data_IF_524626746136
#
_entry.id   IF_524626746136
#
_cell.length_a   1.000
_cell.length_b   1.000
_cell.length_c   1.000
_cell.angle_alpha   90.00
_cell.angle_beta   90.00
_cell.angle_gamma   90.00
#
_symmetry.space_group_name_H-M   'P 1'
#
loop_
_entity.id
_entity.type
_entity.pdbx_description
1 polymer ?
#
# COMPACT_ATOMS: atom_id res chain seq x y z
N UNK A 1 43.30 -20.86 -62.70
CA UNK A 1 42.06 -21.16 -63.04
C UNK A 1 41.34 -20.15 -63.12
N UNK A 2 41.63 -19.51 -64.57
CA UNK A 2 40.13 -19.20 -64.88
C UNK A 2 39.41 -18.39 -64.29
N UNK A 3 39.37 -16.82 -64.96
CA UNK A 3 38.68 -15.74 -65.95
C UNK A 3 37.02 -16.28 -65.08
N UNK A 4 36.19 -15.29 -65.72
CA UNK A 4 35.58 -14.51 -66.21
C UNK A 4 34.95 -13.17 -66.13
N UNK A 5 34.71 -11.80 -66.28
CA UNK A 5 33.78 -11.76 -66.70
C UNK A 5 32.54 -10.71 -66.11
N UNK A 6 32.28 -9.55 -66.11
CA UNK A 6 32.30 -8.47 -67.01
C UNK A 6 31.83 -7.22 -66.60
N UNK A 7 32.19 -5.89 -66.88
CA UNK A 7 31.64 -4.57 -67.20
C UNK A 7 30.16 -4.35 -66.51
N UNK A 8 29.86 -3.32 -65.62
CA UNK A 8 29.82 -1.90 -66.19
C UNK A 8 29.35 -1.47 -67.23
N UNK A 9 28.61 -0.42 -67.73
CA UNK A 9 27.36 0.50 -67.07
C UNK A 9 26.58 0.97 -67.91
N UNK A 10 25.52 1.79 -66.93
CA UNK A 10 24.68 2.83 -67.72
C UNK A 10 23.80 3.05 -68.76
N UNK A 11 22.58 3.42 -69.12
CA UNK A 11 21.71 4.56 -69.36
C UNK A 11 20.43 4.63 -69.35
N UNK A 12 19.72 6.26 -69.72
CA UNK A 12 18.53 6.89 -69.48
C UNK A 12 17.43 5.83 -69.74
N UNK A 13 16.38 6.81 -69.30
CA UNK A 13 15.26 7.49 -69.48
C UNK A 13 14.60 7.83 -68.57
N UNK A 14 14.34 9.66 -68.62
CA UNK A 14 13.12 9.90 -68.43
C UNK A 14 12.27 10.57 -69.76
N UNK A 15 11.17 10.67 -69.78
CA UNK A 15 10.25 11.72 -69.15
C UNK A 15 8.57 10.97 -69.47
N UNK A 16 7.64 11.24 -69.06
CA UNK A 16 6.35 11.53 -69.39
C UNK A 16 5.30 12.71 -68.37
N UNK A 17 5.56 13.44 -68.81
CA UNK A 17 4.05 14.50 -68.32
C UNK A 17 2.71 14.28 -69.04
N UNK A 18 1.36 13.63 -68.40
CA UNK A 18 0.33 14.07 -69.64
C UNK A 18 -1.03 14.94 -68.63
N UNK A 19 -0.87 16.05 -69.00
CA UNK A 19 -1.99 16.70 -67.96
C UNK A 19 -3.49 17.10 -68.59
N UNK A 20 -4.74 16.00 -68.55
CA UNK A 20 -5.88 16.41 -69.13
C UNK A 20 -6.68 15.79 -68.26
N UNK A 21 -8.07 16.26 -67.55
CA UNK A 21 -8.69 17.75 -68.03
C UNK A 21 -9.89 17.38 -66.79
N UNK A 22 -10.52 18.47 -66.58
CA UNK A 22 -11.37 18.95 -66.04
C UNK A 22 -12.60 19.00 -67.43
N UNK A 23 -13.90 19.21 -66.96
CA UNK A 23 -14.85 20.12 -67.12
C UNK A 23 -15.72 20.37 -65.89
N UNK A 24 -15.63 21.31 -65.95
CA UNK A 24 -17.38 22.09 -65.60
C UNK A 24 -18.48 21.60 -64.72
N UNK A 25 -19.03 22.39 -63.40
CA UNK A 25 -20.02 23.47 -63.47
C UNK A 25 -21.18 23.22 -63.84
N UNK A 26 -21.89 23.77 -62.80
CA UNK A 26 -23.56 23.94 -62.75
C UNK A 26 -24.30 22.99 -63.26
N UNK A 27 -25.39 22.98 -62.52
CA UNK A 27 -26.44 23.65 -62.55
C UNK A 27 -27.96 23.34 -61.63
N UNK A 28 -28.49 24.10 -60.02
CA UNK A 28 -28.74 24.08 -59.32
C UNK A 28 -30.20 24.41 -60.19
N UNK A 29 -31.26 23.56 -60.36
CA UNK A 29 -32.54 24.21 -60.67
C UNK A 29 -33.57 23.73 -59.44
N UNK A 30 -34.68 24.74 -59.20
CA UNK A 30 -35.45 24.92 -58.10
C UNK A 30 -36.89 23.53 -58.63
N UNK A 31 -37.37 23.53 -56.98
CA UNK A 31 -38.60 22.54 -57.11
C UNK A 31 -39.29 22.79 -55.77
N UNK A 32 -39.83 24.04 -55.32
CA UNK A 32 -40.20 24.05 -54.43
C UNK A 32 -41.83 23.67 -54.79
N UNK A 33 -42.20 22.92 -54.09
CA UNK A 33 -43.87 22.06 -53.44
C UNK A 33 -44.45 21.48 -52.33
N UNK A 34 -44.74 22.78 -51.33
CA UNK A 34 -45.27 22.75 -50.45
C UNK A 34 -46.75 21.98 -50.75
N UNK A 35 -47.66 21.22 -50.06
CA UNK A 35 -48.72 21.58 -49.88
C UNK A 35 -49.40 21.40 -48.37
N UNK A 36 -49.98 22.41 -47.74
CA UNK A 36 -50.90 22.54 -46.92
C UNK A 36 -51.93 21.64 -46.91
N UNK A 37 -52.72 20.96 -46.60
CA UNK A 37 -53.83 21.14 -45.63
C UNK A 37 -54.80 19.50 -44.93
N UNK A 38 -54.93 19.41 -43.79
CA UNK A 38 -55.83 18.72 -43.42
C UNK A 38 -56.88 17.69 -43.71
N UNK A 39 -56.56 16.46 -43.39
CA UNK A 39 -57.35 15.54 -43.74
C UNK A 39 -57.59 14.85 -42.10
N UNK A 40 -58.65 14.92 -41.15
CA UNK A 40 -59.34 14.18 -40.08
C UNK A 40 -59.40 12.94 -40.60
N UNK A 41 -58.69 11.87 -40.70
CA UNK A 41 -59.25 10.50 -41.11
C UNK A 41 -58.38 9.81 -39.69
N UNK A 42 -58.79 9.30 -38.98
CA UNK A 42 -58.40 8.32 -37.65
C UNK A 42 -58.14 7.44 -38.60
N UNK A 43 -56.57 6.52 -38.82
CA UNK A 43 -56.39 5.25 -39.64
C UNK A 43 -56.43 4.01 -38.65
N UNK A 44 -57.72 3.33 -39.54
CA UNK A 44 -58.01 1.85 -38.91
C UNK A 44 -56.68 0.89 -39.27
N UNK A 45 -55.86 0.93 -38.69
CA UNK A 45 -54.64 0.25 -39.18
C UNK A 45 -55.17 -1.30 -38.56
N UNK A 46 -55.14 -2.12 -40.23
CA UNK A 46 -55.28 -3.15 -40.02
C UNK A 46 -54.32 -4.08 -39.57
N UNK A 47 -54.45 -4.75 -38.58
CA UNK A 47 -53.61 -5.75 -37.87
C UNK A 47 -52.35 -6.43 -38.60
N UNK A 48 -50.81 -5.75 -38.58
CA UNK A 48 -50.01 -6.24 -39.57
C UNK A 48 -50.14 -7.93 -39.52
N UNK A 49 -49.91 -8.62 -40.27
CA UNK A 49 -49.94 -9.75 -40.72
C UNK A 49 -48.35 -9.88 -39.87
N UNK A 50 -48.66 -11.97 -39.81
CA UNK A 50 -47.50 -12.56 -38.78
C UNK A 50 -45.78 -12.01 -39.42
N UNK A 51 -46.45 -12.29 -40.57
CA UNK A 51 -44.99 -12.08 -41.52
C UNK A 51 -44.22 -10.61 -41.75
N UNK A 52 -45.50 -9.34 -41.94
CA UNK A 52 -44.85 -8.29 -41.57
C UNK A 52 -44.12 -8.11 -40.24
N UNK A 53 -44.97 -8.54 -39.12
CA UNK A 53 -44.26 -8.61 -37.57
C UNK A 53 -42.92 -9.07 -37.56
N UNK A 54 -42.61 -10.26 -37.98
CA UNK A 54 -41.57 -11.10 -38.24
C UNK A 54 -40.61 -10.36 -39.06
N UNK A 55 -40.94 -9.10 -39.90
CA UNK A 55 -40.04 -8.56 -41.04
C UNK A 55 -39.51 -7.28 -39.87
N UNK A 56 -40.06 -6.27 -39.64
CA UNK A 56 -40.39 -5.68 -38.56
C UNK A 56 -39.56 -5.58 -37.28
N UNK A 57 -39.53 -7.00 -36.74
CA UNK A 57 -38.89 -7.52 -35.81
C UNK A 57 -36.95 -7.74 -36.30
N UNK A 58 -37.51 -8.45 -37.44
CA UNK A 58 -35.72 -8.68 -37.54
C UNK A 58 -35.13 -7.67 -38.53
N UNK A 59 -35.91 -6.32 -38.66
CA UNK A 59 -35.16 -5.35 -39.25
C UNK A 59 -34.80 -4.58 -37.78
N UNK A 60 -35.44 -4.22 -36.68
CA UNK A 60 -34.78 -3.57 -35.99
C UNK A 60 -33.70 -4.07 -35.28
N UNK A 61 -33.73 -5.64 -35.20
CA UNK A 61 -32.77 -6.65 -34.54
C UNK A 61 -31.18 -6.63 -35.46
N UNK A 62 -31.61 -6.48 -36.92
CA UNK A 62 -30.53 -6.44 -37.33
C UNK A 62 -29.78 -4.48 -37.32
N UNK A 63 -30.67 -3.39 -37.18
CA UNK A 63 -30.81 -2.31 -36.84
C UNK A 63 -29.84 -1.97 -35.75
N UNK A 64 -30.55 -2.45 -34.67
CA UNK A 64 -29.75 -2.56 -33.67
C UNK A 64 -28.61 -3.42 -33.14
N UNK A 65 -28.08 -4.67 -33.37
CA UNK A 65 -26.63 -4.60 -33.94
C UNK A 65 -26.00 -4.13 -34.45
N UNK A 66 -26.18 -3.30 -35.64
CA UNK A 66 -25.32 -2.62 -36.24
C UNK A 66 -25.32 -1.43 -35.90
N UNK A 67 -26.22 -0.61 -34.96
CA UNK A 67 -25.79 0.45 -33.82
C UNK A 67 -24.88 -0.13 -32.88
N UNK A 68 -24.98 -1.37 -32.60
CA UNK A 68 -24.11 -1.68 -31.35
C UNK A 68 -22.46 -1.85 -31.99
N UNK A 69 -22.23 -2.46 -33.14
CA UNK A 69 -21.44 -2.35 -33.88
C UNK A 69 -20.81 -1.40 -33.91
N UNK A 70 -21.37 -0.39 -34.78
CA UNK A 70 -20.55 0.78 -35.11
C UNK A 70 -20.70 1.75 -33.89
N UNK A 71 -21.19 1.61 -32.65
CA UNK A 71 -20.69 2.20 -31.46
C UNK A 71 -19.63 1.63 -31.00
N UNK A 72 -19.58 0.24 -31.00
CA UNK A 72 -18.33 -0.57 -30.18
C UNK A 72 -16.96 0.08 -31.34
N UNK A 73 -17.20 0.05 -32.76
CA UNK A 73 -16.04 0.41 -33.75
C UNK A 73 -15.69 1.59 -33.66
N UNK A 74 -16.49 2.86 -33.35
CA UNK A 74 -16.05 4.00 -32.89
C UNK A 74 -15.71 4.59 -31.38
N UNK A 75 -15.87 3.13 -30.98
CA UNK A 75 -14.99 3.51 -29.30
C UNK A 75 -13.48 3.02 -29.42
N UNK A 76 -13.47 1.28 -30.05
CA UNK A 76 -12.28 1.51 -30.63
C UNK A 76 -11.10 2.17 -31.71
N UNK A 77 -11.99 3.09 -32.33
CA UNK A 77 -11.49 3.61 -33.20
C UNK A 77 -11.12 5.08 -32.50
N UNK A 78 -11.62 5.24 -31.32
CA UNK A 78 -11.01 6.03 -30.54
C UNK A 78 -9.37 6.16 -29.74
N UNK A 79 -10.08 4.72 -29.25
CA UNK A 79 -8.51 4.41 -28.78
C UNK A 79 -7.27 3.70 -29.46
N UNK A 80 -7.68 3.66 -30.91
CA UNK A 80 -6.98 2.86 -32.28
C UNK A 80 -6.11 3.99 -32.58
N UNK A 81 -6.61 5.15 -32.66
CA UNK A 81 -6.28 6.97 -33.03
C UNK A 81 -5.48 6.71 -32.59
N UNK A 82 -4.07 6.62 -33.24
CA UNK A 82 -2.88 6.90 -32.81
C UNK A 82 -3.28 8.04 -32.51
N UNK A 83 -2.47 8.92 -31.49
CA UNK A 83 -2.26 10.51 -30.77
C UNK A 83 -1.77 11.68 -31.89
N UNK A 84 -2.44 11.36 -32.97
CA UNK A 84 -1.80 12.05 -34.19
C UNK A 84 -2.73 13.28 -33.92
N UNK A 85 -3.59 13.95 -33.82
CA UNK A 85 -3.59 14.85 -32.88
C UNK A 85 -3.89 14.91 -31.55
N UNK A 86 -2.70 14.84 -30.87
CA UNK A 86 -2.01 16.00 -30.21
C UNK A 86 -1.67 16.55 -30.69
N UNK A 87 -2.70 18.07 -30.68
CA UNK A 87 -2.01 19.45 -30.89
C UNK A 87 -1.07 19.04 -29.71
N UNK A 88 0.23 19.28 -29.69
CA UNK A 88 0.92 19.70 -28.27
C UNK A 88 0.19 20.23 -27.81
N UNK A 89 -0.79 19.41 -26.64
CA UNK A 89 -1.33 19.87 -25.55
C UNK A 89 0.22 20.66 -24.94
N UNK A 90 0.41 21.53 -24.85
CA UNK A 90 1.67 22.97 -24.83
C UNK A 90 2.08 21.99 -23.21
N UNK A 91 3.06 21.34 -22.91
CA UNK A 91 3.46 20.62 -21.84
C UNK A 91 3.40 21.60 -20.93
N UNK A 92 2.21 22.05 -20.23
CA UNK A 92 1.90 23.22 -19.49
C UNK A 92 3.53 22.93 -18.48
N UNK A 93 4.24 24.13 -19.13
CA UNK A 93 5.47 23.64 -17.92
C UNK A 93 4.97 23.60 -16.36
N UNK A 94 5.40 22.44 -15.49
CA UNK A 94 5.25 22.21 -14.75
C UNK A 94 5.38 23.27 -13.79
N UNK A 95 4.51 24.19 -13.11
CA UNK A 95 4.47 25.10 -12.53
C UNK A 95 5.64 25.24 -11.52
N UNK A 96 6.17 26.11 -11.09
CA UNK A 96 7.37 26.81 -10.25
C UNK A 96 7.14 25.44 -8.63
N UNK A 97 5.63 25.60 -8.44
CA UNK A 97 4.86 25.28 -7.09
C UNK A 97 5.19 23.64 -7.37
N UNK A 98 4.62 23.08 -8.47
CA UNK A 98 4.55 21.57 -8.85
C UNK A 98 6.05 21.12 -8.50
N UNK A 99 6.89 21.91 -9.45
CA UNK A 99 7.84 21.60 -8.93
C UNK A 99 9.16 21.46 -8.07
N UNK A 100 8.43 22.46 -6.78
CA UNK A 100 8.79 22.25 -5.27
C UNK A 100 8.18 21.29 -5.17
N UNK A 101 6.75 21.12 -4.99
CA UNK A 101 6.36 19.71 -4.38
C UNK A 101 6.88 18.80 -4.65
N UNK A 102 6.96 18.18 -5.71
CA UNK A 102 7.53 17.15 -6.37
C UNK A 102 9.21 16.75 -5.79
N UNK A 103 9.49 17.56 -6.13
CA UNK A 103 10.99 17.75 -5.31
C UNK A 103 11.17 17.46 -4.65
N UNK A 104 10.34 18.19 -3.32
CA UNK A 104 10.08 17.90 -1.71
C UNK A 104 9.22 16.71 -1.21
N UNK A 105 8.68 15.83 -2.21
CA UNK A 105 8.02 14.15 -2.30
C UNK A 105 9.16 13.22 -2.43
N UNK A 106 10.40 13.63 -3.19
CA UNK A 106 11.25 12.81 -3.35
C UNK A 106 12.13 12.76 -2.51
N UNK A 107 12.61 14.11 -2.14
CA UNK A 107 13.54 14.17 -0.91
C UNK A 107 13.09 13.31 0.53
N UNK A 108 11.67 13.65 0.60
CA UNK A 108 11.10 13.13 1.78
C UNK A 108 10.67 11.03 1.77
N UNK A 109 11.05 10.56 0.37
CA UNK A 109 10.94 9.40 -0.33
C UNK A 109 12.10 8.54 -0.04
N UNK A 110 13.45 9.66 -0.34
CA UNK A 110 14.61 9.05 0.11
C UNK A 110 15.44 9.43 1.60
N UNK A 111 14.63 10.24 2.18
CA UNK A 111 14.62 10.24 3.92
C UNK A 111 14.12 8.90 4.23
N UNK A 112 13.16 8.56 3.99
CA UNK A 112 12.15 7.39 4.44
C UNK A 112 12.84 6.02 3.58
N UNK A 113 13.25 6.01 2.86
CA UNK A 113 14.59 4.65 2.49
C UNK A 113 14.95 4.58 3.03
N UNK A 114 15.89 5.47 2.90
CA UNK A 114 17.36 5.40 3.97
C UNK A 114 17.12 4.90 5.43
N UNK A 115 16.34 5.59 6.08
CA UNK A 115 15.97 5.55 7.33
C UNK A 115 15.15 4.33 7.73
N UNK A 116 14.39 3.32 6.49
CA UNK A 116 14.21 2.29 6.25
C UNK A 116 15.50 1.07 6.41
N UNK A 117 16.63 1.39 5.56
CA UNK A 117 17.48 0.92 5.44
C UNK A 117 18.56 0.92 6.20
N UNK A 118 18.54 1.88 6.87
CA UNK A 118 19.42 2.08 8.10
C UNK A 118 18.64 0.93 9.59
N UNK A 119 17.29 0.78 9.72
CA UNK A 119 16.33 0.32 10.62
C UNK A 119 16.47 -1.23 10.19
N UNK A 120 16.43 -1.68 8.71
CA UNK A 120 16.79 -2.99 8.58
C UNK A 120 18.40 -3.78 8.51
N UNK A 121 19.21 -2.85 8.33
CA UNK A 121 20.78 -3.21 8.49
C UNK A 121 21.16 -3.45 10.24
N UNK A 122 20.67 -2.14 10.72
CA UNK A 122 21.04 -2.40 12.40
C UNK A 122 20.36 -3.66 13.04
N UNK A 123 19.06 -4.30 12.11
CA UNK A 123 18.11 -5.44 12.72
C UNK A 123 19.01 -6.73 12.18
N UNK A 124 19.24 -6.52 11.59
CA UNK A 124 20.74 -7.72 10.76
C UNK A 124 21.89 -7.96 11.38
N UNK A 125 22.30 -6.63 12.01
CA UNK A 125 23.23 -6.46 12.90
C UNK A 125 23.34 -7.03 14.28
N UNK A 126 22.00 -6.70 14.52
CA UNK A 126 21.86 -6.88 15.97
C UNK A 126 21.16 -8.48 16.23
N UNK A 127 20.38 -8.67 15.38
CA UNK A 127 19.57 -9.98 15.65
C UNK A 127 19.85 -10.90 14.12
N UNK A 128 20.68 -12.04 15.11
CA UNK A 128 20.39 -13.18 13.59
C UNK A 128 19.23 -13.37 13.09
N UNK A 129 17.80 -13.45 13.78
CA UNK A 129 16.79 -14.54 13.39
C UNK A 129 15.50 -13.07 12.40
N UNK A 130 16.62 -11.85 12.37
CA UNK A 130 15.72 -10.46 11.86
C UNK A 130 14.72 -10.81 10.91
N UNK A 131 15.34 -11.95 9.32
CA UNK A 131 14.06 -12.29 8.37
C UNK A 131 13.22 -13.03 9.19
N UNK A 132 13.46 -13.83 10.41
CA UNK A 132 12.09 -14.20 10.84
C UNK A 132 11.61 -13.20 10.93
N UNK A 133 11.85 -12.38 12.24
CA UNK A 133 10.52 -11.40 12.48
C UNK A 133 10.07 -10.72 12.03
N UNK A 134 10.67 -10.18 10.90
CA UNK A 134 9.75 -9.92 9.10
C UNK A 134 8.88 -10.37 8.64
N UNK A 135 8.92 -11.40 8.58
CA UNK A 135 8.30 -12.55 8.11
C UNK A 135 6.01 -12.51 8.73
N UNK A 136 6.70 -12.48 10.55
CA UNK A 136 5.27 -12.34 11.11
C UNK A 136 5.03 -10.74 10.35
N UNK A 137 5.25 -10.12 10.18
CA UNK A 137 4.32 -8.84 9.37
C UNK A 137 3.81 -9.31 8.54
N UNK A 138 4.73 -10.09 7.41
CA UNK A 138 3.69 -10.32 6.38
C UNK A 138 2.72 -11.32 6.46
N UNK A 139 2.97 -12.02 7.79
CA UNK A 139 1.58 -13.21 7.91
C UNK A 139 0.44 -12.46 8.08
N UNK A 140 0.80 -10.71 8.99
CA UNK A 140 -0.28 -10.25 9.48
C UNK A 140 -0.81 -9.21 8.43
N UNK A 141 -0.16 -9.15 7.27
CA UNK A 141 -1.00 -8.52 5.95
C UNK A 141 0.13 -7.45 5.28
N UNK A 142 1.45 -6.94 6.46
CA UNK A 142 2.06 -6.09 6.02
C UNK A 142 2.17 -5.08 6.94
N UNK A 143 3.64 -4.33 7.28
CA UNK A 143 3.57 -3.21 8.16
C UNK A 143 2.83 -2.28 7.19
N UNK A 144 1.96 -1.43 8.11
CA UNK A 144 1.15 -0.19 7.51
C UNK A 144 2.29 0.65 7.74
N UNK A 145 2.41 1.82 6.62
CA UNK A 145 2.64 2.89 6.62
C UNK A 145 3.42 3.70 7.64
N UNK A 146 1.84 4.35 8.80
CA UNK A 146 2.36 5.21 9.57
C UNK A 146 3.09 4.50 10.87
N UNK A 147 3.26 3.06 11.07
CA UNK A 147 3.69 2.00 11.33
C UNK A 147 5.33 1.73 11.57
N UNK A 148 6.00 1.88 9.93
CA UNK A 148 7.02 2.21 9.12
C UNK A 148 7.35 3.31 9.53
N UNK A 149 6.99 4.66 9.28
CA UNK A 149 7.62 5.78 9.81
C UNK A 149 7.75 5.62 11.39
N UNK A 150 6.77 5.54 12.13
CA UNK A 150 7.41 5.30 13.35
C UNK A 150 8.22 4.99 13.89
N UNK A 151 8.73 3.28 13.38
CA UNK A 151 9.60 2.65 14.07
C UNK A 151 11.29 3.20 13.43
N UNK A 152 11.10 3.81 11.92
CA UNK A 152 12.14 4.49 11.31
C UNK A 152 12.85 5.73 11.90
N UNK A 153 12.15 6.14 12.58
CA UNK A 153 11.96 7.47 13.48
C UNK A 153 12.36 7.58 14.67
N UNK A 154 12.78 6.41 15.02
CA UNK A 154 12.88 5.61 16.48
C UNK A 154 14.09 5.38 16.31
N UNK A 155 15.22 5.39 17.69
CA UNK A 155 16.41 4.94 17.60
C UNK A 155 16.51 3.47 17.82
N UNK A 156 15.40 2.45 18.40
CA UNK A 156 15.50 1.93 18.73
C UNK A 156 14.46 0.78 17.89
N UNK A 157 14.01 1.66 16.70
CA UNK A 157 13.36 0.73 16.15
C UNK A 157 13.15 -0.61 15.49
N UNK A 158 14.63 -1.04 15.09
CA UNK A 158 14.97 -2.73 14.96
C UNK A 158 14.25 -3.34 15.96
N UNK A 159 15.10 -2.94 17.12
CA UNK A 159 14.84 -3.64 18.52
C UNK A 159 13.22 -3.84 18.58
N UNK A 160 12.43 -2.92 17.79
CA UNK A 160 10.84 -2.86 18.54
C UNK A 160 10.26 -3.80 17.14
N UNK A 161 11.01 -3.50 16.08
CA UNK A 161 10.28 -4.80 15.15
C UNK A 161 10.35 -6.16 15.15
N UNK A 162 11.52 -6.47 16.20
CA UNK A 162 12.22 -7.63 16.88
C UNK A 162 10.98 -8.67 17.30
N UNK A 163 11.32 -7.55 18.54
CA UNK A 163 10.28 -7.98 19.59
C UNK A 163 8.77 -8.42 19.04
N UNK A 164 8.38 -7.47 18.15
CA UNK A 164 6.85 -7.70 17.57
C UNK A 164 6.58 -8.83 16.69
N UNK A 165 7.82 -9.23 16.09
CA UNK A 165 8.24 -10.00 14.88
C UNK A 165 7.92 -11.62 15.96
N UNK A 166 8.86 -11.17 16.91
CA UNK A 166 8.58 -12.82 18.05
C UNK A 166 7.21 -12.49 19.26
N UNK A 167 6.48 -11.89 18.73
CA UNK A 167 5.04 -11.46 19.38
C UNK A 167 3.85 -11.05 18.45
N UNK A 168 3.36 -12.43 17.79
CA UNK A 168 2.96 -11.80 16.58
C UNK A 168 1.37 -11.50 17.01
N UNK A 169 1.05 -11.87 18.00
CA UNK A 169 -0.45 -11.28 18.84
C UNK A 169 -0.24 -10.13 19.10
N UNK A 170 0.99 -9.75 20.20
CA UNK A 170 0.95 -8.53 20.40
C UNK A 170 1.46 -6.94 18.86
N UNK A 171 1.85 -7.39 17.95
CA UNK A 171 1.70 -7.23 17.11
C UNK A 171 0.38 -6.79 16.28
N UNK A 172 -0.30 -8.03 15.66
CA UNK A 172 -2.08 -7.32 15.80
C UNK A 172 -2.39 -6.46 16.25
N UNK A 173 -2.27 -6.64 17.44
CA UNK A 173 -2.96 -5.95 18.73
C UNK A 173 -2.47 -4.51 18.50
N UNK A 174 -1.43 -4.52 18.26
CA UNK A 174 -0.61 -3.05 18.21
C UNK A 174 -1.04 -2.10 17.09
N UNK A 175 -0.96 -3.10 15.67
CA UNK A 175 -1.12 -2.50 14.51
C UNK A 175 -2.55 -2.05 13.55
N UNK A 176 -3.26 -2.97 15.13
CA UNK A 176 -4.54 -2.44 14.55
C UNK A 176 -5.58 -1.01 15.39
N UNK A 177 -4.32 -0.85 16.47
CA UNK A 177 -4.88 0.35 16.74
C UNK A 177 -4.84 1.92 15.84
N UNK A 178 -5.54 2.73 16.01
CA UNK A 178 -5.59 3.94 15.65
C UNK A 178 -4.37 5.20 15.56
N UNK A 179 -3.43 5.47 14.44
CA UNK A 179 -2.16 5.70 14.38
C UNK A 179 -1.52 6.40 15.75
N UNK A 180 -2.65 7.45 15.70
CA UNK A 180 -1.45 7.76 17.27
C UNK A 180 -1.53 7.45 18.72
N UNK A 181 -2.24 6.32 19.29
CA UNK A 181 -2.23 5.25 19.63
C UNK A 181 -1.25 4.40 19.93
N UNK A 182 -1.11 3.75 18.39
CA UNK A 182 0.09 2.96 17.85
C UNK A 182 1.44 3.86 18.07
N UNK A 183 1.88 5.36 17.72
CA UNK A 183 2.70 5.62 18.16
C UNK A 183 2.78 5.65 20.01
N UNK A 184 2.08 6.31 20.35
CA UNK A 184 2.16 6.13 21.89
C UNK A 184 2.78 4.95 22.61
N UNK A 185 2.40 3.87 21.79
CA UNK A 185 2.72 2.51 22.11
C UNK A 185 3.91 1.79 22.05
N UNK A 186 4.07 1.92 20.33
CA UNK A 186 5.64 2.43 19.87
C UNK A 186 6.40 3.24 21.06
N UNK A 187 6.39 4.30 21.50
CA UNK A 187 7.34 5.21 22.42
C UNK A 187 7.24 4.45 23.81
N UNK A 188 6.51 4.04 24.13
CA UNK A 188 6.25 2.85 25.39
C UNK A 188 7.30 1.76 25.27
N UNK A 189 6.69 1.05 23.97
CA UNK A 189 7.79 -0.17 23.87
C UNK A 189 9.17 -0.03 23.60
N UNK A 190 9.46 0.95 22.76
CA UNK A 190 11.30 1.58 22.93
C UNK A 190 12.19 1.47 24.38
N UNK A 191 10.89 2.22 25.12
CA UNK A 191 11.37 2.75 26.24
C UNK A 191 11.61 1.60 27.38
N UNK A 192 10.74 0.95 27.28
CA UNK A 192 11.05 -0.87 27.98
C UNK A 192 11.94 -1.60 27.48
N UNK A 193 12.28 -1.56 25.92
CA UNK A 193 13.13 -2.69 25.62
C UNK A 193 14.64 -1.73 25.67
N UNK A 194 14.66 -0.59 25.78
CA UNK A 194 15.71 0.55 26.25
C UNK A 194 16.92 0.09 27.71
N UNK A 195 15.60 -0.06 28.54
CA UNK A 195 15.58 -0.45 30.27
C UNK A 195 16.58 -1.65 30.11
N UNK A 196 17.97 -1.83 29.93
CA UNK A 196 18.80 -2.85 30.35
C UNK A 196 17.97 -3.68 31.80
N UNK A 197 17.76 -4.70 31.58
CA UNK A 197 17.59 -6.14 32.87
C UNK A 197 17.93 -5.64 33.99
N UNK A 198 17.32 -6.01 35.29
CA UNK A 198 18.23 -5.25 36.20
C UNK A 198 19.59 -5.89 36.78
N UNK A 199 20.27 -6.07 36.96
CA UNK A 199 21.31 -5.92 37.71
C UNK A 199 21.23 -7.47 38.13
N UNK A 200 21.28 -8.31 37.62
CA UNK A 200 22.01 -10.04 38.80
C UNK A 200 21.80 -9.36 40.10
N UNK A 201 20.66 -9.97 40.70
CA UNK A 201 20.62 -9.76 41.80
C UNK A 201 21.23 -10.70 42.46
N UNK A 202 22.65 -9.78 43.69
CA UNK A 202 23.92 -10.28 43.93
C UNK A 202 23.94 -12.15 44.39
N UNK A 203 24.43 -13.08 43.63
CA UNK A 203 24.79 -14.49 45.02
C UNK A 203 25.83 -13.98 45.86
N UNK A 204 25.37 -12.71 46.64
CA UNK A 204 25.74 -12.47 47.84
C UNK A 204 25.10 -13.63 49.04
N UNK A 205 25.85 -14.79 49.51
CA UNK A 205 25.02 -15.15 50.66
C UNK A 205 24.14 -14.32 51.49
N UNK A 206 23.42 -15.08 51.67
CA UNK A 206 22.38 -14.95 52.87
C UNK A 206 23.18 -14.10 54.12
N UNK A 207 22.41 -12.86 54.40
CA UNK A 207 23.40 -12.67 56.21
C UNK A 207 22.71 -13.36 56.65
N UNK A 208 24.09 -13.94 57.96
CA UNK A 208 24.37 -14.81 58.88
C UNK A 208 22.75 -14.41 59.52
N UNK A 209 21.96 -15.54 59.87
CA UNK A 209 20.71 -15.58 61.10
C UNK A 209 21.18 -15.04 62.38
N UNK A 210 20.93 -14.09 62.77
CA UNK A 210 21.30 -13.76 64.19
C UNK A 210 21.61 -14.92 64.96
N UNK A 211 22.15 -14.94 65.88
CA UNK A 211 22.68 -15.97 66.58
C UNK A 211 21.28 -15.81 67.53
N UNK A 212 20.70 -16.96 67.80
CA UNK A 212 19.61 -16.73 68.93
C UNK A 212 20.45 -16.29 70.16
N UNK A 213 20.19 -15.25 70.58
CA UNK A 213 20.67 -15.08 72.01
C UNK A 213 20.02 -15.75 72.93
N UNK A 214 20.81 -17.12 73.22
CA UNK A 214 20.22 -18.00 74.22
C UNK A 214 19.50 -16.77 75.54
N UNK A 215 18.48 -16.82 76.00
CA UNK A 215 18.25 -15.86 76.99
C UNK A 215 19.02 -16.52 78.18
N UNK A 216 19.64 -15.39 78.87
CA UNK A 216 20.14 -15.72 79.74
C UNK A 216 19.75 -16.22 81.33
N UNK A 217 19.76 -17.30 82.30
CA UNK A 217 19.14 -17.62 83.15
C UNK A 217 19.25 -16.24 84.30
N UNK A 218 17.49 -16.07 84.68
CA UNK A 218 17.20 -15.20 85.37
C UNK A 218 18.03 -15.34 86.61
N UNK A 219 18.91 -14.15 86.87
CA UNK A 219 20.06 -14.02 88.01
C UNK A 219 19.25 -14.64 89.10
N UNK A 220 19.31 -14.43 90.45
CA UNK A 220 18.67 -14.96 91.53
C UNK A 220 18.00 -13.34 92.00
N UNK A 221 18.96 -12.72 91.98
CA UNK A 221 18.24 -11.10 92.03
C UNK A 221 16.75 -10.30 91.33
N UNK A 222 16.92 -11.28 90.60
CA UNK A 222 15.12 -10.77 89.66
C UNK A 222 14.55 -11.54 90.07
N UNK A 223 13.92 -12.17 91.00
CA UNK A 223 13.11 -12.80 92.39
C UNK A 223 12.61 -11.72 92.98
N UNK A 224 11.70 -11.72 93.17
CA UNK A 224 11.13 -10.81 94.34
C UNK A 224 10.88 -11.04 95.67
N UNK A 225 10.92 -12.43 95.73
CA UNK A 225 11.60 -13.28 97.02
C UNK A 225 12.12 -14.00 96.60
N UNK A 226 12.49 -14.65 97.94
CA UNK A 226 12.94 -16.42 98.41
C UNK A 226 12.47 -17.03 98.18
N UNK A 227 10.94 -17.09 98.41
CA UNK A 227 9.84 -18.52 98.02
C UNK A 227 9.96 -18.24 96.25
N UNK A 228 9.38 -17.50 95.40
CA UNK A 228 9.63 -17.77 94.10
C UNK A 228 11.16 -17.88 93.71
N UNK A 229 11.78 -17.48 93.93
CA UNK A 229 13.41 -18.19 93.02
C UNK A 229 13.26 -20.10 93.64
N UNK A 230 12.85 -20.14 95.04
CA UNK A 230 13.02 -21.54 95.52
C UNK A 230 11.47 -22.30 94.51
N UNK A 231 10.58 -22.00 94.44
CA UNK A 231 9.39 -22.46 93.69
C UNK A 231 10.15 -22.76 92.08
N UNK A 232 10.66 -21.37 91.36
CA UNK A 232 11.42 -21.49 89.82
C UNK A 232 13.00 -22.43 89.86
N UNK A 233 13.13 -22.74 90.94
CA UNK A 233 14.43 -23.85 90.97
C UNK A 233 13.70 -25.33 91.00
N UNK A 234 12.64 -24.99 92.05
CA UNK A 234 11.88 -26.91 91.92
C UNK A 234 11.60 -27.15 90.54
N UNK A 235 10.83 -26.19 90.19
CA UNK A 235 10.74 -26.42 88.79
C UNK A 235 11.02 -26.63 87.76
N UNK A 236 12.66 -25.94 87.91
CA UNK A 236 13.76 -26.20 86.82
C UNK A 236 14.58 -26.83 86.99
N UNK A 237 14.26 -28.21 88.10
CA UNK A 237 15.91 -29.18 88.69
C UNK A 237 15.33 -30.16 87.22
N UNK A 238 15.88 -30.69 86.25
CA UNK A 238 15.48 -32.40 86.16
C UNK A 238 15.81 -33.29 87.18
#
# INVERSE_FOLDING_TARGET
MQTEENAVPQEDVTPTEEQAQQPAETHSESGTETPADTGDATPQQQPKTWAERRIDKLTWEKNEERRQREALEAQLRQYQQPADQSQPSAEKPLTAEQIRAEAKRLLEQERFDEACNKTFEAGKKDFPDWEASLRTFGMLGGAPQEFLEAVTAMDGGHKVIHHLGQNPEAAERLLSLPPLRMAMELTRLETSLSKTSPPPVSKAPPPISPVNGRAASPEPSEFGSTEEYAAWRRANRK
#
